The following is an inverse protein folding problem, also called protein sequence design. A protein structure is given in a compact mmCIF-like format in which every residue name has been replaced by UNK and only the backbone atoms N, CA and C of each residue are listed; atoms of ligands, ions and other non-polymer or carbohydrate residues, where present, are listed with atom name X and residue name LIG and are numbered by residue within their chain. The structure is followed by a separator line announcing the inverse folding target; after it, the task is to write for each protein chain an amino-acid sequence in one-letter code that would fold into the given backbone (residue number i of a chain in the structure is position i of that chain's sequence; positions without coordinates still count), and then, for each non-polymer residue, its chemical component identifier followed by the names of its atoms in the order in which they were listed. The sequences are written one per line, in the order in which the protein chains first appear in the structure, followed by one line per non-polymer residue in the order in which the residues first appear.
data_IF_611183850631
#
_entry.id   IF_611183850631
#
_cell.length_a   1.000
_cell.length_b   1.000
_cell.length_c   1.000
_cell.angle_alpha   90.00
_cell.angle_beta   90.00
_cell.angle_gamma   90.00
#
_symmetry.space_group_name_H-M   'P 1'
#
loop_
_entity.id
_entity.type
_entity.pdbx_description
1 polymer ?
#
# COMPACT_ATOMS: atom_id res chain seq x y z
N UNK A 1 -6.25 -18.77 6.67
CA UNK A 1 -5.55 -18.13 6.96
C UNK A 1 -3.95 -18.70 6.15
N UNK A 2 -4.00 -19.68 5.42
CA UNK A 2 -3.31 -20.29 4.68
C UNK A 2 -3.15 -19.93 3.59
N UNK A 3 -4.27 -19.63 2.68
CA UNK A 3 -4.52 -18.69 1.22
C UNK A 3 -4.31 -17.40 1.18
N UNK A 4 -4.15 -17.04 2.66
CA UNK A 4 -3.79 -15.15 2.41
C UNK A 4 -2.15 -15.20 2.71
N UNK A 5 -1.54 -15.76 3.40
CA UNK A 5 0.15 -15.81 3.80
C UNK A 5 0.32 -16.20 1.95
N UNK A 6 -0.32 -17.00 1.02
CA UNK A 6 0.28 -18.00 -0.10
C UNK A 6 -0.22 -16.39 -0.91
N UNK A 7 -0.77 -15.41 -1.10
CA UNK A 7 -1.02 -14.64 -1.80
C UNK A 7 -0.35 -13.89 -1.26
N UNK A 8 0.25 -12.96 -0.23
CA UNK A 8 1.24 -12.07 0.08
C UNK A 8 2.63 -12.65 -0.50
N UNK A 9 2.82 -14.43 -0.55
CA UNK A 9 3.94 -14.34 -0.87
C UNK A 9 4.09 -14.22 -2.79
N UNK A 10 2.94 -14.38 -3.37
CA UNK A 10 2.24 -14.12 -4.74
C UNK A 10 2.66 -12.92 -4.82
N UNK A 11 2.63 -11.74 -4.04
CA UNK A 11 2.24 -10.25 -4.22
C UNK A 11 4.05 -9.85 -3.77
N UNK A 12 4.58 -10.66 -3.04
CA UNK A 12 5.83 -10.34 -2.47
C UNK A 12 6.67 -10.78 -3.57
N UNK A 13 6.34 -11.45 -4.35
CA UNK A 13 7.41 -11.64 -5.56
C UNK A 13 6.62 -11.33 -6.54
N UNK A 14 6.04 -10.47 -6.96
CA UNK A 14 5.97 -9.73 -7.95
C UNK A 14 7.13 -8.32 -8.29
N UNK A 15 7.60 -8.31 -9.48
CA UNK A 15 8.78 -7.61 -9.38
C UNK A 15 7.85 -6.14 -9.43
N UNK A 16 7.15 -5.50 -9.57
CA UNK A 16 6.64 -4.02 -10.08
C UNK A 16 6.47 -3.60 -8.42
N UNK A 17 5.76 -4.55 -7.59
CA UNK A 17 5.46 -3.81 -6.36
C UNK A 17 6.82 -4.30 -5.52
N UNK A 18 7.34 -5.33 -6.02
CA UNK A 18 9.13 -5.19 -5.32
C UNK A 18 9.48 -3.60 -5.10
N UNK A 19 9.70 -2.93 -6.59
CA UNK A 19 9.95 -1.98 -7.04
C UNK A 19 9.82 -1.09 -6.42
N UNK A 20 8.08 -0.79 -6.26
CA UNK A 20 7.30 0.43 -5.39
C UNK A 20 7.37 0.06 -4.38
N UNK A 21 7.89 -1.11 -3.49
CA UNK A 21 8.02 -0.84 -2.23
C UNK A 21 9.51 -0.73 -1.92
N UNK A 22 10.47 -1.32 -2.75
CA UNK A 22 11.82 -0.38 -2.33
C UNK A 22 11.91 0.91 -2.51
N UNK A 23 11.56 1.91 -3.33
CA UNK A 23 11.43 3.39 -3.73
C UNK A 23 10.35 3.96 -2.56
N UNK A 24 9.31 3.34 -2.16
CA UNK A 24 8.78 3.99 -0.47
C UNK A 24 9.82 3.87 0.63
N UNK A 25 10.30 2.61 0.93
CA UNK A 25 11.69 2.81 1.71
C UNK A 25 12.52 3.70 1.93
N UNK A 26 13.13 3.94 0.89
CA UNK A 26 13.76 4.85 0.29
C UNK A 26 13.66 6.20 0.31
N UNK A 27 12.22 6.78 -0.12
CA UNK A 27 11.40 7.58 0.39
C UNK A 27 10.96 7.86 1.68
N UNK A 28 10.61 7.19 2.83
CA UNK A 28 10.63 7.30 3.82
C UNK A 28 12.11 7.67 4.35
N UNK A 29 13.12 6.84 4.41
CA UNK A 29 14.06 7.29 5.04
C UNK A 29 14.54 8.35 4.54
N UNK A 30 14.39 8.96 3.83
CA UNK A 30 14.71 10.84 3.17
C UNK A 30 13.57 11.43 3.77
N UNK A 31 12.88 11.47 3.89
CA UNK A 31 11.12 12.06 4.44
C UNK A 31 11.61 11.91 6.05
N UNK A 32 11.25 11.25 7.00
CA UNK A 32 12.13 10.98 8.15
C UNK A 32 12.40 12.09 9.07
N UNK A 33 13.59 12.31 8.64
CA UNK A 33 14.67 12.77 9.28
C UNK A 33 14.18 14.72 9.11
N UNK A 34 13.30 15.03 7.67
CA UNK A 34 13.15 16.18 7.72
C UNK A 34 12.09 16.30 8.34
N UNK A 35 11.11 15.54 9.12
CA UNK A 35 9.47 16.26 9.65
C UNK A 35 9.89 16.29 11.34
N UNK A 36 8.73 16.60 11.63
CA UNK A 36 8.80 16.47 13.30
C UNK A 36 8.02 15.78 13.26
N UNK A 37 7.76 14.77 14.51
CA UNK A 37 6.66 13.53 15.16
C UNK A 37 5.73 14.08 14.77
N UNK A 38 4.98 14.91 14.75
CA UNK A 38 3.91 15.41 14.84
C UNK A 38 3.55 15.41 13.05
N UNK A 39 4.51 15.96 12.28
CA UNK A 39 4.27 16.23 11.30
C UNK A 39 4.23 14.70 10.19
N UNK A 40 4.76 13.78 10.77
CA UNK A 40 5.50 12.54 10.08
C UNK A 40 3.88 12.05 10.91
N UNK A 41 3.22 11.73 11.65
CA UNK A 41 1.72 11.46 11.93
C UNK A 41 0.54 11.81 11.32
N UNK A 42 1.01 13.39 11.01
CA UNK A 42 0.01 13.98 9.83
C UNK A 42 0.26 13.08 8.54
N UNK A 43 1.45 13.05 7.98
CA UNK A 43 1.64 12.18 6.82
C UNK A 43 1.60 10.89 6.54
N UNK A 44 1.76 10.34 7.94
CA UNK A 44 0.90 8.79 7.71
C UNK A 44 -0.30 8.62 7.74
N UNK A 45 -1.05 9.75 8.28
CA UNK A 45 -2.75 9.68 8.35
C UNK A 45 -2.71 10.03 6.86
N UNK A 46 -2.54 11.52 5.70
CA UNK A 46 -2.66 11.57 4.90
C UNK A 46 -2.47 10.19 3.83
N UNK A 47 -1.14 9.60 4.29
CA UNK A 47 -1.51 8.22 2.97
C UNK A 47 -2.22 7.22 3.28
N UNK A 48 -2.87 7.05 5.02
CA UNK A 48 -4.10 5.87 4.70
C UNK A 48 -5.46 6.50 4.32
N UNK A 49 -5.49 7.67 4.11
CA UNK A 49 -6.41 8.14 3.60
C UNK A 49 -6.50 8.22 1.92
N UNK A 50 -5.36 8.13 1.23
CA UNK A 50 -5.27 7.96 0.20
C UNK A 50 -5.77 6.66 -0.32
N UNK A 51 -5.02 5.34 0.41
CA UNK A 51 -4.99 3.58 0.47
C UNK A 51 -6.88 3.59 0.24
N UNK A 52 -6.99 4.32 1.00
CA UNK A 52 -8.03 4.18 1.24
C UNK A 52 -9.58 4.39 0.54
N UNK A 53 -9.11 5.79 0.07
CA UNK A 53 -9.86 5.87 -1.00
C UNK A 53 -9.80 5.58 -2.67
N UNK A 54 -8.29 4.89 -2.54
CA UNK A 54 -8.11 4.06 -3.88
C UNK A 54 -8.72 2.98 -4.06
N UNK A 55 -8.79 1.99 -2.66
CA UNK A 55 -9.61 0.86 -2.48
C UNK A 55 -11.40 0.97 -2.65
N UNK A 56 -11.68 2.21 -2.69
CA UNK A 56 -13.29 2.49 -2.45
C UNK A 56 -13.07 2.85 -4.00
N UNK A 57 -12.34 3.58 -5.10
CA UNK A 57 -12.34 3.52 -6.14
C UNK A 57 -12.47 2.23 -6.94
N UNK A 58 -11.69 1.27 -6.22
CA UNK A 58 -11.38 0.22 -7.61
C UNK A 58 -12.60 -0.75 -6.67
N UNK A 59 -13.37 -0.61 -5.47
CA UNK A 59 -14.39 -1.49 -5.38
C UNK A 59 -15.48 -0.93 -5.97
N UNK A 60 -15.78 0.69 -6.37
CA UNK A 60 -16.84 1.35 -7.11
C UNK A 60 -16.84 1.14 -8.65
N UNK A 61 -15.64 0.99 -8.75
CA UNK A 61 -15.36 1.20 -10.75
C UNK A 61 -15.92 -0.92 -10.93
N UNK A 62 -15.04 -1.61 -10.32
CA UNK A 62 -14.93 -2.91 -10.24
C UNK A 62 -15.97 -4.09 -9.02
N UNK A 63 -17.40 -3.34 -9.13
CA UNK A 63 -18.47 -3.91 -8.42
C UNK A 63 -18.82 -5.58 -8.45
N UNK A 64 -18.08 -6.00 -9.47
CA UNK A 64 -17.97 -7.18 -10.03
C UNK A 64 -16.78 -7.60 -10.53
N UNK A 65 -15.42 -8.21 -9.61
CA UNK A 65 -14.33 -8.77 -10.13
C UNK A 65 -15.03 -10.15 -9.22
N UNK A 66 -15.59 -10.82 -9.98
CA UNK A 66 -16.51 -12.28 -9.35
C UNK A 66 -15.20 -13.08 -9.01
N UNK A 67 -14.84 -13.25 -7.52
CA UNK A 67 -14.19 -13.94 -7.07
C UNK A 67 -14.74 -15.24 -7.13
N UNK A 68 -14.49 -15.91 -8.27
CA UNK A 68 -14.75 -16.95 -8.83
C UNK A 68 -13.41 -17.69 -10.19
N UNK A 69 -12.60 -18.04 -9.27
CA UNK A 69 -11.27 -18.56 -9.38
C UNK A 69 -11.49 -20.23 -8.03
#
# INVERSE_FOLDING_TARGET
MQDVDRYLDELDQDPEIHAIKAQLTVLESQLRPLVSEEAWMLFLKWESLWAELAVLYVTRLYPQSDFNA
#
